data_IF_600392805937
#
_entry.id   IF_600392805937
#
_cell.length_a   1.000
_cell.length_b   1.000
_cell.length_c   1.000
_cell.angle_alpha   90.00
_cell.angle_beta   90.00
_cell.angle_gamma   90.00
#
_symmetry.space_group_name_H-M   'P 1'
#
loop_
_entity.id
_entity.type
_entity.pdbx_description
1 polymer ?
#
# COMPACT_ATOMS: atom_id res chain seq x y z
N UNK A 1 -3.61 1.13 -16.06
CA UNK A 1 -5.17 1.30 -16.11
C UNK A 1 -5.12 0.07 -17.25
N UNK A 2 -5.68 -1.00 -16.73
CA UNK A 2 -5.97 -2.02 -18.07
C UNK A 2 -7.67 -2.02 -17.50
N UNK A 3 -8.31 -1.23 -18.28
CA UNK A 3 -9.76 -1.02 -19.17
C UNK A 3 -9.06 -0.94 -20.59
N UNK A 4 -9.45 -1.99 -20.87
CA UNK A 4 -9.75 -2.48 -22.48
C UNK A 4 -10.49 -1.52 -22.88
N UNK A 5 -10.83 -0.60 -24.15
CA UNK A 5 -11.46 0.35 -24.23
C UNK A 5 -12.69 0.28 -24.30
N UNK A 6 -13.60 -0.61 -24.34
CA UNK A 6 -14.57 -1.24 -24.35
C UNK A 6 -15.40 -1.59 -22.87
N UNK A 7 -14.60 -1.25 -21.63
CA UNK A 7 -15.13 -1.73 -20.06
C UNK A 7 -14.79 -2.84 -19.86
N UNK A 8 -13.84 -3.71 -20.57
CA UNK A 8 -13.55 -4.88 -20.26
C UNK A 8 -12.68 -4.95 -19.18
N UNK A 9 -12.68 -5.96 -18.29
CA UNK A 9 -11.83 -5.81 -17.40
C UNK A 9 -10.56 -7.36 -17.12
N UNK A 10 -9.84 -7.66 -17.00
CA UNK A 10 -8.50 -8.66 -17.40
C UNK A 10 -9.65 -9.89 -16.19
N UNK A 11 -9.79 -10.88 -16.48
CA UNK A 11 -11.15 -11.99 -15.87
C UNK A 11 -9.90 -12.27 -14.39
N UNK A 12 -8.75 -12.71 -13.90
CA UNK A 12 -7.93 -12.27 -12.64
C UNK A 12 -8.10 -11.04 -11.94
N UNK A 13 -8.23 -9.92 -12.51
CA UNK A 13 -8.75 -8.43 -11.67
C UNK A 13 -10.54 -8.59 -11.20
N UNK A 14 -11.03 -9.10 -12.02
CA UNK A 14 -12.19 -9.45 -11.90
C UNK A 14 -12.91 -10.30 -10.68
N UNK A 15 -12.30 -11.35 -10.24
CA UNK A 15 -12.23 -12.63 -9.43
C UNK A 15 -11.46 -11.90 -7.94
N UNK A 16 -10.39 -11.23 -8.19
CA UNK A 16 -9.89 -10.57 -6.89
C UNK A 16 -10.75 -9.56 -6.56
N UNK A 17 -11.63 -8.36 -7.23
CA UNK A 17 -12.76 -7.41 -6.93
C UNK A 17 -13.87 -8.08 -6.14
N UNK A 18 -14.05 -9.51 -6.95
CA UNK A 18 -15.36 -10.28 -5.99
C UNK A 18 -14.64 -11.08 -4.91
N UNK A 19 -13.49 -10.87 -4.10
CA UNK A 19 -13.17 -11.71 -3.27
C UNK A 19 -12.44 -12.61 -3.46
N UNK A 20 -13.08 -13.34 -4.12
CA UNK A 20 -12.20 -14.88 -4.96
C UNK A 20 -11.00 -15.37 -3.94
N UNK A 21 -9.89 -14.60 -4.38
CA UNK A 21 -8.82 -15.00 -4.43
C UNK A 21 -7.95 -13.87 -4.66
N UNK A 22 -5.94 -13.87 -4.44
CA UNK A 22 -5.40 -12.27 -5.53
C UNK A 22 -5.61 -12.73 -7.14
N UNK A 23 -4.79 -11.92 -7.52
CA UNK A 23 -4.63 -12.16 -9.09
C UNK A 23 -4.03 -12.81 -9.55
N UNK A 24 -2.99 -13.44 -8.71
CA UNK A 24 -2.22 -14.89 -8.98
C UNK A 24 -2.54 -15.98 -8.74
N UNK A 25 -3.06 -16.09 -7.78
CA UNK A 25 -3.88 -17.26 -7.41
C UNK A 25 -5.37 -17.57 -8.14
N UNK A 26 -5.93 -16.30 -8.83
CA UNK A 26 -6.97 -16.62 -9.35
C UNK A 26 -6.35 -16.83 -11.28
N UNK A 27 -5.03 -16.67 -11.69
CA UNK A 27 -4.42 -16.78 -12.98
C UNK A 27 -4.63 -18.91 -12.77
N UNK A 28 -3.92 -19.32 -11.22
CA UNK A 28 -3.72 -20.43 -10.50
C UNK A 28 -5.04 -21.36 -11.57
N UNK A 29 -5.82 -20.75 -10.68
CA UNK A 29 -7.92 -21.50 -11.23
C UNK A 29 -7.96 -21.29 -12.18
N UNK A 30 -7.70 -20.47 -12.92
CA UNK A 30 -8.16 -20.19 -14.69
C UNK A 30 -7.23 -21.69 -15.26
N UNK A 31 -6.09 -22.12 -14.94
CA UNK A 31 -5.26 -22.51 -15.53
C UNK A 31 -5.54 -23.81 -15.65
N UNK A 32 -5.96 -24.27 -14.14
CA UNK A 32 -6.85 -25.42 -13.81
C UNK A 32 -8.07 -25.68 -14.65
N UNK A 33 -8.52 -25.26 -15.38
CA UNK A 33 -9.77 -25.10 -15.95
C UNK A 33 -11.37 -24.94 -14.49
N UNK A 34 -10.53 -24.20 -13.81
CA UNK A 34 -11.92 -24.27 -12.66
C UNK A 34 -12.95 -22.94 -13.21
N UNK A 35 -12.13 -22.07 -13.87
CA UNK A 35 -13.25 -21.01 -14.13
C UNK A 35 -13.91 -21.09 -15.40
N UNK A 36 -15.35 -20.78 -15.95
CA UNK A 36 -15.79 -20.92 -16.87
C UNK A 36 -16.14 -19.48 -17.41
N UNK A 37 -16.44 -18.71 -18.52
CA UNK A 37 -16.96 -17.58 -18.70
C UNK A 37 -18.08 -17.55 -19.61
N UNK A 38 -19.05 -17.42 -19.49
CA UNK A 38 -20.34 -18.01 -20.55
C UNK A 38 -20.31 -18.99 -20.68
N UNK A 39 -20.26 -20.34 -19.89
CA UNK A 39 -20.55 -21.78 -20.21
C UNK A 39 -18.86 -22.20 -20.60
N UNK A 40 -18.01 -21.35 -21.13
CA UNK A 40 -16.70 -22.07 -21.86
C UNK A 40 -15.68 -21.57 -20.52
N UNK A 41 -14.97 -22.79 -21.13
CA UNK A 41 -13.70 -22.72 -20.01
C UNK A 41 -12.88 -21.66 -20.54
N UNK A 42 -12.57 -20.38 -19.07
CA UNK A 42 -11.31 -19.38 -18.94
C UNK A 42 -9.75 -19.84 -19.70
N UNK A 43 -9.38 -18.93 -20.07
CA UNK A 43 -7.65 -18.96 -20.14
C UNK A 43 -7.16 -17.72 -19.82
N UNK A 44 -5.66 -18.20 -19.53
CA UNK A 44 -5.15 -16.96 -19.00
C UNK A 44 -5.24 -15.94 -20.17
N UNK A 45 -5.24 -14.01 -19.60
CA UNK A 45 -5.24 -13.12 -20.33
C UNK A 45 -6.37 -12.71 -20.89
N UNK A 46 -7.86 -13.71 -20.29
CA UNK A 46 -9.52 -13.60 -20.63
C UNK A 46 -9.47 -12.27 -20.14
N UNK A 47 -10.55 -11.33 -20.68
CA UNK A 47 -11.06 -10.18 -20.20
C UNK A 47 -12.74 -10.19 -20.62
N UNK A 48 -13.47 -10.13 -19.21
CA UNK A 48 -14.82 -9.93 -18.95
C UNK A 48 -15.32 -8.24 -19.04
N UNK A 49 -16.55 -8.21 -19.57
CA UNK A 49 -17.69 -7.21 -19.26
C UNK A 49 -18.26 -7.68 -17.37
N UNK A 50 -17.91 -6.83 -16.32
CA UNK A 50 -18.80 -7.05 -15.55
C UNK A 50 -20.20 -7.13 -14.99
N UNK A 51 -21.14 -6.35 -16.25
CA UNK A 51 -22.29 -6.17 -16.16
C UNK A 51 -22.90 -7.36 -17.32
N UNK A 52 -22.46 -7.81 -18.79
CA UNK A 52 -22.94 -8.64 -19.14
C UNK A 52 -22.98 -10.45 -18.74
N UNK A 53 -21.06 -10.52 -18.62
CA UNK A 53 -20.63 -12.30 -18.50
C UNK A 53 -21.11 -12.55 -17.33
N UNK A 54 -21.57 -14.01 -17.84
CA UNK A 54 -21.54 -14.72 -16.51
C UNK A 54 -20.46 -15.40 -15.89
N UNK A 55 -19.55 -15.43 -15.00
CA UNK A 55 -18.33 -15.94 -14.33
C UNK A 55 -19.01 -17.28 -13.28
N UNK A 56 -18.23 -18.21 -13.68
CA UNK A 56 -18.40 -19.18 -12.60
C UNK A 56 -16.85 -19.64 -12.23
N UNK A 57 -17.10 -20.33 -11.11
CA UNK A 57 -16.20 -21.00 -10.16
C UNK A 57 -16.21 -22.44 -9.34
N UNK A 58 -15.62 -23.61 -10.34
CA UNK A 58 -16.11 -24.94 -9.95
C UNK A 58 -17.71 -24.90 -9.99
N UNK A 59 -18.57 -23.99 -11.22
CA UNK A 59 -19.89 -24.09 -11.47
C UNK A 59 -20.66 -23.39 -10.42
N UNK A 60 -19.77 -22.49 -9.88
CA UNK A 60 -20.24 -21.37 -8.75
C UNK A 60 -20.50 -20.18 -9.09
N UNK A 61 -21.49 -19.63 -9.33
CA UNK A 61 -21.59 -18.30 -9.94
C UNK A 61 -20.84 -17.43 -9.07
N UNK A 62 -19.70 -16.38 -9.83
CA UNK A 62 -19.06 -15.39 -9.11
C UNK A 62 -19.51 -13.91 -9.17
N UNK A 63 -20.01 -13.47 -8.39
CA UNK A 63 -21.03 -12.09 -8.18
C UNK A 63 -20.04 -10.71 -7.22
N UNK A 64 -19.87 -9.75 -7.57
CA UNK A 64 -19.44 -8.65 -7.03
C UNK A 64 -20.15 -8.58 -5.85
N UNK A 65 -20.14 -8.70 -4.89
CA UNK A 65 -20.63 -8.70 -3.56
C UNK A 65 -19.99 -7.55 -2.57
N UNK A 66 -18.44 -7.42 -2.52
CA UNK A 66 -17.90 -7.28 -1.68
C UNK A 66 -18.21 -5.43 -1.27
N UNK A 67 -18.16 -4.88 -0.21
CA UNK A 67 -17.98 -3.83 0.41
C UNK A 67 -16.51 -3.42 0.60
N UNK A 68 -16.43 -2.24 -0.26
CA UNK A 68 -14.85 -1.30 -0.05
C UNK A 68 -14.47 -1.01 1.29
N UNK A 69 -13.40 -1.64 1.78
CA UNK A 69 -12.76 -1.37 2.95
C UNK A 69 -11.88 -0.64 3.05
N UNK A 70 -11.50 0.14 3.60
CA UNK A 70 -10.19 1.13 3.70
C UNK A 70 -9.75 0.95 4.84
N UNK A 71 -8.47 0.81 5.55
CA UNK A 71 -7.95 0.39 6.69
C UNK A 71 -6.99 1.46 6.71
N UNK A 72 -6.19 1.46 7.99
CA UNK A 72 -5.44 1.96 8.97
C UNK A 72 -4.68 1.21 9.63
N UNK A 73 -4.06 0.31 9.66
CA UNK A 73 -3.10 -0.59 10.26
C UNK A 73 -1.93 0.13 10.66
N UNK A 74 -1.69 0.04 13.07
CA UNK A 74 -0.57 0.80 13.36
C UNK A 74 0.37 -0.51 12.92
N UNK A 75 0.93 -1.03 11.96
CA UNK A 75 2.08 -2.28 11.83
C UNK A 75 3.04 -2.20 12.99
N UNK A 76 3.13 -2.97 13.59
CA UNK A 76 3.72 -3.36 14.83
C UNK A 76 5.50 -3.69 14.02
N UNK A 77 6.75 -3.75 14.68
CA UNK A 77 8.21 -3.77 14.40
C UNK A 77 8.03 -5.32 14.62
N UNK A 78 9.21 -6.57 13.56
CA UNK A 78 8.62 -7.87 14.09
C UNK A 78 7.78 -8.56 12.41
N UNK A 79 7.04 -7.46 11.94
CA UNK A 79 5.78 -8.29 10.61
C UNK A 79 6.45 -7.46 9.71
N UNK A 80 6.16 -8.84 9.00
CA UNK A 80 5.94 -8.75 7.16
C UNK A 80 5.04 -8.22 6.74
N UNK A 81 5.42 -7.06 5.72
CA UNK A 81 4.48 -6.38 4.77
C UNK A 81 3.75 -7.84 3.95
N UNK A 82 3.14 -8.58 4.10
CA UNK A 82 2.41 -9.80 2.94
C UNK A 82 0.98 -9.98 4.16
N UNK A 83 0.28 -10.70 3.08
CA UNK A 83 -0.80 -11.48 3.63
C UNK A 83 -1.19 -13.26 3.50
N UNK A 84 0.56 -13.21 3.35
CA UNK A 84 0.51 -15.14 3.11
C UNK A 84 2.20 -15.01 3.40
N UNK A 85 3.01 -15.42 4.68
CA UNK A 85 4.30 -15.76 4.34
C UNK A 85 4.72 -17.43 4.22
N UNK A 86 5.19 -17.95 3.24
CA UNK A 86 5.91 -19.18 3.01
C UNK A 86 6.37 -19.38 4.14
N UNK A 87 7.40 -18.59 5.02
CA UNK A 87 8.34 -19.15 5.73
C UNK A 87 7.65 -18.90 7.36
N UNK A 88 6.64 -18.46 7.51
CA UNK A 88 6.05 -18.79 8.64
C UNK A 88 6.37 -17.61 9.90
N UNK A 89 6.77 -16.74 9.46
CA UNK A 89 7.21 -15.54 10.02
C UNK A 89 5.62 -14.40 10.06
N UNK A 90 5.91 -13.83 11.60
CA UNK A 90 4.57 -13.12 11.79
C UNK A 90 4.29 -12.13 10.64
N UNK A 91 3.31 -11.87 10.11
CA UNK A 91 2.71 -10.97 8.62
C UNK A 91 2.15 -10.26 9.34
N UNK A 92 1.73 -8.75 8.84
CA UNK A 92 0.45 -8.06 8.65
C UNK A 92 -1.41 -8.86 8.48
N UNK A 93 -1.17 -10.21 7.74
CA UNK A 93 -2.38 -10.56 7.95
C UNK A 93 -2.77 -11.03 9.13
N UNK A 94 -2.32 -11.48 10.12
CA UNK A 94 -3.10 -12.09 11.23
C UNK A 94 -3.36 -10.84 12.24
N UNK A 95 -3.17 -9.37 11.95
CA UNK A 95 -3.54 -8.10 12.31
C UNK A 95 -4.93 -7.55 11.92
N UNK A 96 -5.23 -8.20 10.82
CA UNK A 96 -6.18 -7.60 9.85
C UNK A 96 -7.60 -8.79 9.45
N UNK A 97 -7.62 -10.22 10.27
CA UNK A 97 -8.33 -11.37 10.51
C UNK A 97 -9.93 -10.67 10.56
N UNK A 98 -10.02 -10.03 11.28
CA UNK A 98 -11.42 -9.63 12.02
C UNK A 98 -11.77 -8.68 11.02
N UNK A 99 -11.25 -7.94 9.71
CA UNK A 99 -11.82 -7.08 9.03
C UNK A 99 -13.21 -7.05 8.21
N UNK A 100 -13.57 -8.58 8.08
CA UNK A 100 -14.63 -9.34 8.04
C UNK A 100 -14.57 -9.51 6.00
N UNK A 101 -13.36 -8.81 5.23
CA UNK A 101 -13.14 -8.75 3.79
C UNK A 101 -11.93 -8.21 3.50
N UNK A 102 -11.87 -9.44 2.53
CA UNK A 102 -10.35 -10.11 2.07
C UNK A 102 -9.86 -8.68 1.51
N UNK A 103 -8.42 -7.76 2.30
CA UNK A 103 -7.57 -6.60 2.22
C UNK A 103 -6.64 -7.04 1.99
N UNK A 104 -5.75 -6.38 1.15
CA UNK A 104 -4.06 -6.22 0.90
C UNK A 104 -3.63 -4.84 0.99
N UNK A 105 -2.41 -5.11 1.48
CA UNK A 105 -1.35 -3.68 2.10
C UNK A 105 -1.70 -2.51 0.73
N UNK A 106 -1.36 -1.52 1.34
CA UNK A 106 -0.88 -0.58 -0.24
C UNK A 106 0.51 -0.18 0.48
N UNK A 107 1.77 -0.65 -0.44
CA UNK A 107 2.69 -0.40 0.03
C UNK A 107 3.27 -1.18 0.53
N UNK A 108 4.34 -0.80 0.89
CA UNK A 108 5.27 -1.54 2.41
C UNK A 108 5.61 -0.99 3.51
N UNK A 109 6.09 -1.76 4.58
CA UNK A 109 7.14 -1.37 5.35
C UNK A 109 7.81 -2.71 5.78
N UNK A 110 9.30 -2.31 6.03
CA UNK A 110 10.00 -3.48 6.72
C UNK A 110 9.82 -3.97 7.70
N UNK A 111 10.07 -4.89 7.70
CA UNK A 111 9.90 -6.24 8.73
C UNK A 111 10.34 -5.15 10.42
N UNK A 112 11.42 -4.53 9.95
CA UNK A 112 11.88 -3.51 11.40
C UNK A 112 11.81 -2.08 11.19
N UNK A 113 10.65 -1.91 10.41
CA UNK A 113 9.82 -0.47 10.36
C UNK A 113 8.66 -0.45 10.98
N UNK A 114 8.11 0.23 11.70
CA UNK A 114 6.78 0.72 11.93
C UNK A 114 5.68 1.70 11.38
N UNK A 115 4.49 1.90 12.14
CA UNK A 115 3.16 3.05 11.80
C UNK A 115 2.84 2.18 10.80
N UNK A 116 2.14 3.53 9.90
CA UNK A 116 0.85 3.66 9.52
C UNK A 116 1.13 3.25 7.92
N UNK A 117 0.18 1.71 8.18
CA UNK A 117 0.14 0.86 6.82
C UNK A 117 -1.28 1.04 6.52
N UNK A 118 -1.47 1.17 5.44
CA UNK A 118 -2.82 0.90 4.31
C UNK A 118 -3.27 0.15 3.80
N UNK A 119 -4.29 -0.51 3.90
CA UNK A 119 -4.88 -1.97 4.09
C UNK A 119 -6.37 -1.09 2.72
N UNK A 120 -6.41 -1.95 1.80
CA UNK A 120 -7.75 -2.15 0.79
C UNK A 120 -8.10 -3.19 0.11
N UNK A 121 -9.44 -3.44 -0.16
CA UNK A 121 -9.70 -4.16 -1.29
C UNK A 121 -10.10 -3.44 -2.76
N UNK A 122 -10.00 -2.15 -2.69
CA UNK A 122 -10.39 -1.49 -3.56
C UNK A 122 -8.97 -1.27 -4.85
N UNK A 123 -8.96 -1.87 -5.36
CA UNK A 123 -7.92 -1.35 -6.54
C UNK A 123 -7.56 -0.19 -7.01
N UNK A 124 -8.49 0.42 -7.33
CA UNK A 124 -8.24 1.71 -7.94
C UNK A 124 -7.60 2.58 -6.37
N UNK A 125 -8.13 2.53 -5.45
CA UNK A 125 -7.58 3.48 -4.46
C UNK A 125 -6.38 2.94 -4.17
N UNK A 126 -5.87 1.45 -4.26
CA UNK A 126 -4.82 1.32 -4.03
C UNK A 126 -3.44 1.42 -4.82
N UNK A 127 -3.92 1.79 -6.05
CA UNK A 127 -3.48 2.56 -7.32
C UNK A 127 -2.96 3.88 -7.32
N UNK A 128 -4.68 4.83 -6.96
CA UNK A 128 -3.91 6.22 -6.29
C UNK A 128 -2.90 6.25 -5.36
N UNK A 129 -2.57 5.92 -4.38
CA UNK A 129 -2.11 5.50 -3.43
C UNK A 129 -0.23 5.48 -3.87
N UNK A 130 -0.31 4.03 -4.33
CA UNK A 130 0.89 3.77 -4.74
C UNK A 130 1.51 4.79 -5.92
N UNK A 131 0.92 4.51 -6.87
CA UNK A 131 1.81 5.30 -7.94
C UNK A 131 2.39 6.54 -8.23
N UNK A 132 3.72 6.05 -8.71
CA UNK A 132 5.10 7.21 -8.78
C UNK A 132 4.66 8.22 -9.04
N UNK A 133 3.84 8.26 -10.17
CA UNK A 133 3.40 9.80 -10.61
C UNK A 133 2.60 10.33 -10.12
N UNK A 134 2.25 9.63 -8.73
CA UNK A 134 0.93 10.78 -8.10
C UNK A 134 2.13 11.27 -7.08
N UNK A 135 3.41 11.26 -6.79
CA UNK A 135 4.00 11.64 -5.69
C UNK A 135 3.51 11.80 -4.52
N UNK A 136 2.41 10.64 -3.69
CA UNK A 136 1.70 11.20 -2.70
C UNK A 136 2.90 10.75 -1.44
N UNK A 137 2.48 12.01 -0.48
CA UNK A 137 3.50 12.62 0.41
C UNK A 137 3.70 10.85 2.04
N UNK A 138 4.31 10.73 2.43
CA UNK A 138 5.02 9.70 3.17
C UNK A 138 5.92 10.21 4.15
N UNK A 139 5.16 10.70 5.74
CA UNK A 139 5.99 11.16 6.72
C UNK A 139 6.28 9.88 7.63
N UNK A 140 7.87 9.76 7.95
CA UNK A 140 8.57 9.09 8.27
C UNK A 140 9.39 10.46 9.88
N UNK A 141 9.41 9.66 10.95
CA UNK A 141 9.81 9.83 11.95
C UNK A 141 10.97 8.97 12.08
N UNK A 142 12.73 9.27 12.02
CA UNK A 142 13.26 8.44 12.10
C UNK A 142 14.41 9.04 13.20
N UNK A 143 14.51 7.88 14.14
CA UNK A 143 15.46 8.20 15.00
C UNK A 143 16.97 6.91 14.38
N UNK A 144 18.00 8.47 14.78
CA UNK A 144 19.30 7.81 14.11
C UNK A 144 20.25 8.24 15.01
N UNK A 145 21.20 7.58 14.94
CA UNK A 145 23.12 7.87 15.44
C UNK A 145 24.39 7.56 14.30
N UNK A 146 25.08 8.63 14.91
CA UNK A 146 24.99 9.50 15.91
C UNK A 146 23.92 10.36 15.71
N UNK A 147 24.19 11.98 15.69
CA UNK A 147 23.57 12.93 15.49
C UNK A 147 24.09 13.21 14.05
N UNK A 148 23.30 14.11 13.22
CA UNK A 148 23.14 14.79 11.84
C UNK A 148 23.80 16.00 11.60
N UNK A 149 24.89 16.34 10.33
CA UNK A 149 25.16 17.41 10.82
C UNK A 149 24.20 18.04 9.56
N UNK A 150 24.52 19.40 9.38
CA UNK A 150 23.58 20.13 8.35
C UNK A 150 23.90 19.99 6.83
N UNK A 151 25.16 19.83 6.64
CA UNK A 151 25.57 19.15 4.85
C UNK A 151 24.89 17.92 4.74
N UNK A 152 24.79 16.90 5.99
CA UNK A 152 23.76 15.64 5.73
C UNK A 152 22.13 16.00 5.82
N UNK A 153 21.96 16.89 6.27
CA UNK A 153 20.52 17.12 6.20
C UNK A 153 20.45 17.77 5.08
N UNK A 154 21.00 18.29 4.27
CA UNK A 154 20.97 19.39 2.99
C UNK A 154 21.62 18.23 1.63
N UNK A 155 22.28 17.19 1.70
CA UNK A 155 22.43 16.11 1.01
C UNK A 155 20.97 15.39 0.93
N UNK A 156 20.56 15.37 1.94
CA UNK A 156 19.15 14.05 2.16
C UNK A 156 17.80 14.89 1.19
N UNK A 157 18.04 16.47 1.46
CA UNK A 157 16.79 17.05 0.88
C UNK A 157 16.92 17.21 -0.81
N UNK A 158 18.06 17.33 -0.97
CA UNK A 158 18.36 17.32 -2.53
C UNK A 158 18.31 16.70 -3.16
N UNK A 159 18.41 15.24 -2.55
CA UNK A 159 18.47 13.65 -3.67
C UNK A 159 20.17 13.47 -3.15
N UNK A 160 19.86 12.27 -2.96
CA UNK A 160 20.69 11.38 -3.14
C UNK A 160 21.12 10.55 -4.03
N UNK A 161 22.11 9.97 -4.90
CA UNK A 161 22.48 8.86 -5.76
C UNK A 161 22.55 7.52 -4.90
N UNK A 162 21.22 6.48 -5.13
CA UNK A 162 21.28 4.87 -4.98
C UNK A 162 21.07 4.49 -6.02
N UNK A 163 21.70 3.70 -5.88
CA UNK A 163 22.21 2.43 -7.26
C UNK A 163 22.30 2.91 -8.29
N UNK A 164 23.15 4.05 -8.15
CA UNK A 164 23.28 4.78 -10.13
C UNK A 164 21.83 5.71 -10.42
N UNK A 165 21.28 6.00 -9.84
CA UNK A 165 19.79 7.17 -9.46
C UNK A 165 19.44 8.19 -8.51
N UNK A 166 19.26 8.87 -9.02
CA UNK A 166 19.15 10.00 -8.04
C UNK A 166 17.89 9.75 -7.32
N UNK A 167 17.89 9.69 -6.24
CA UNK A 167 16.83 10.25 -5.44
C UNK A 167 15.63 11.60 -5.83
N UNK A 168 14.31 11.23 -5.55
CA UNK A 168 13.25 12.18 -5.45
C UNK A 168 14.08 13.16 -4.42
N UNK A 169 14.09 15.14 -4.30
CA UNK A 169 14.43 16.04 -2.72
C UNK A 169 13.10 15.61 -1.75
N UNK A 170 13.74 15.04 -0.99
CA UNK A 170 13.23 15.24 0.16
C UNK A 170 12.80 16.17 1.07
N UNK A 171 12.27 16.27 2.54
CA UNK A 171 11.76 17.19 3.06
C UNK A 171 12.36 16.54 4.47
N UNK A 172 13.43 17.49 4.82
CA UNK A 172 13.89 16.82 6.42
C UNK A 172 14.13 18.15 7.22
N UNK A 173 13.89 17.45 8.56
CA UNK A 173 13.70 18.67 9.46
C UNK A 173 14.09 17.73 10.86
N UNK A 174 14.52 18.45 11.47
CA UNK A 174 15.38 17.91 13.28
C UNK A 174 14.39 18.16 14.09
N UNK A 175 13.84 17.24 14.18
CA UNK A 175 12.92 17.46 15.64
C UNK A 175 13.30 17.18 16.96
N UNK A 176 14.85 17.15 17.31
CA UNK A 176 15.29 16.37 18.69
C UNK A 176 16.75 16.31 18.33
N UNK A 177 17.33 16.71 18.89
CA UNK A 177 18.93 16.60 18.77
C UNK A 177 19.83 16.34 20.13
N UNK A 178 20.45 15.56 20.15
CA UNK A 178 21.47 14.91 21.56
C UNK A 178 22.83 14.66 20.81
N UNK A 179 23.56 14.60 21.84
CA UNK A 179 25.24 14.43 21.19
C UNK A 179 25.67 12.49 20.33
N UNK A 180 24.45 11.95 21.44
CA UNK A 180 24.99 10.67 20.63
C UNK A 180 23.51 10.31 19.66
N UNK A 181 22.48 11.10 19.09
CA UNK A 181 21.92 10.61 18.46
C UNK A 181 20.89 12.28 17.98
N UNK A 182 20.00 11.78 16.91
CA UNK A 182 18.99 12.44 17.14
C UNK A 182 17.42 12.33 15.90
N UNK A 183 16.42 12.86 16.54
CA UNK A 183 15.34 12.48 15.69
C UNK A 183 14.97 13.61 14.53
N UNK A 184 14.69 12.73 13.72
CA UNK A 184 14.42 14.03 12.24
C UNK A 184 13.37 13.21 11.70
N UNK A 185 12.67 14.04 10.92
CA UNK A 185 11.13 14.14 10.23
C UNK A 185 11.61 14.14 8.41
N UNK A 186 11.39 13.32 8.26
CA UNK A 186 11.54 12.89 6.56
C UNK A 186 9.95 13.26 5.92
N UNK A 187 10.10 13.63 5.06
CA UNK A 187 8.97 13.78 4.30
C UNK A 187 9.60 13.15 2.57
N UNK A 188 8.68 11.45 2.20
CA UNK A 188 8.83 11.23 0.83
C UNK A 188 7.86 11.43 -0.17
N UNK A 189 8.04 11.86 -1.25
CA UNK A 189 7.17 11.90 -2.08
C UNK A 189 6.84 10.62 -3.51
N UNK A 190 8.31 9.56 -3.06
CA UNK A 190 8.66 8.67 -3.65
C UNK A 190 8.53 6.84 -2.79
N UNK A 191 8.63 5.96 -3.18
CA UNK A 191 8.95 5.18 -2.40
C UNK A 191 9.94 3.78 -2.60
N UNK A 192 11.61 3.83 -2.92
CA UNK A 192 12.29 3.10 -3.42
C UNK A 192 12.29 2.04 -1.93
N UNK A 193 12.69 0.69 -3.09
CA UNK A 193 13.13 -0.12 -1.48
C UNK A 193 14.33 0.37 -0.66
N UNK A 194 13.88 -0.07 0.89
CA UNK A 194 14.67 0.59 2.09
C UNK A 194 15.52 1.98 1.79
N UNK A 195 14.36 3.20 0.86
CA UNK A 195 15.06 4.05 0.70
C UNK A 195 15.59 5.14 1.93
N UNK A 196 14.67 5.30 3.09
CA UNK A 196 16.12 6.42 4.40
C UNK A 196 16.75 5.64 5.10
N UNK A 197 16.90 4.05 5.01
CA UNK A 197 18.13 3.64 5.34
C UNK A 197 19.17 3.42 4.51
N UNK A 198 18.92 3.13 3.34
CA UNK A 198 19.52 3.09 2.51
C UNK A 198 20.57 4.74 2.21
N UNK A 199 19.46 6.13 2.44
CA UNK A 199 20.26 7.25 2.26
C UNK A 199 21.08 7.34 3.44
N UNK A 200 20.65 6.67 4.73
CA UNK A 200 21.14 7.14 6.24
C UNK A 200 22.72 6.31 5.97
N UNK A 201 22.62 5.18 5.24
CA UNK A 201 23.96 4.39 5.43
C UNK A 201 24.53 4.75 4.40
N UNK A 202 24.81 5.49 3.06
CA UNK A 202 25.54 6.46 2.68
C UNK A 202 26.03 7.10 2.95
N UNK A 203 25.06 7.93 4.45
CA UNK A 203 25.84 9.26 4.77
C UNK A 203 26.69 8.40 6.42
N UNK A 204 27.10 7.79 6.60
CA UNK A 204 27.80 7.11 7.64
C UNK A 204 26.50 6.70 9.03
N UNK A 205 25.32 6.94 8.43
CA UNK A 205 24.56 7.40 9.93
C UNK A 205 23.38 5.73 9.96
N UNK A 206 23.38 5.68 11.21
CA UNK A 206 22.58 4.30 11.58
C UNK A 206 20.92 4.61 11.86
N UNK A 207 20.41 4.18 11.00
CA UNK A 207 18.94 4.18 11.46
C UNK A 207 18.52 2.92 13.06
N UNK A 208 18.26 3.68 13.74
CA UNK A 208 17.64 2.75 15.15
C UNK A 208 16.38 2.70 15.60
N UNK A 209 15.16 3.51 14.53
CA UNK A 209 13.88 3.50 14.78
C UNK A 209 13.63 4.09 13.30
N UNK A 210 12.85 3.56 12.66
CA UNK A 210 11.83 4.36 11.38
C UNK A 210 10.37 3.77 11.75
N UNK A 211 9.55 5.05 11.72
CA UNK A 211 8.20 4.87 12.07
C UNK A 211 7.58 5.99 11.23
N UNK A 212 6.69 5.75 10.11
CA UNK A 212 5.69 6.17 9.22
C UNK A 212 4.38 6.29 9.96
N UNK A 213 4.68 8.12 10.40
CA UNK A 213 3.40 8.91 11.11
C UNK A 213 2.24 9.07 9.97
N UNK A 214 2.74 9.54 8.88
CA UNK A 214 1.53 9.86 8.19
C UNK A 214 1.47 9.45 6.73
N UNK A 215 0.28 9.09 5.95
CA UNK A 215 0.26 8.95 4.61
C UNK A 215 -0.37 10.14 3.58
N UNK A 216 -0.41 11.10 3.03
CA UNK A 216 -0.83 11.72 2.45
C UNK A 216 -1.77 13.04 3.36
N UNK A 217 -1.27 13.26 4.38
CA UNK A 217 -1.43 14.23 5.20
C UNK A 217 -2.89 13.66 6.41
N UNK A 218 -2.79 12.25 6.22
CA UNK A 218 -4.00 11.70 6.82
C UNK A 218 -2.42 10.91 7.95
N UNK A 219 -3.17 11.10 9.24
CA UNK A 219 -1.78 10.98 10.73
C UNK A 219 -2.47 9.69 10.85
N UNK A 220 -0.87 8.80 11.46
CA UNK A 220 -1.30 7.73 12.12
C UNK A 220 -2.20 8.10 13.72
N UNK A 221 -1.99 8.91 14.02
CA UNK A 221 -2.67 9.73 15.77
C UNK A 221 -2.42 8.64 16.70
N UNK A 222 -3.60 8.31 17.54
CA UNK A 222 -2.77 7.61 18.82
C UNK A 222 -3.28 6.27 18.50
N UNK A 223 -3.55 5.59 17.69
CA UNK A 223 -3.69 4.25 17.17
C UNK A 223 -2.96 3.64 17.63
N UNK A 224 -3.61 2.47 18.63
CA UNK A 224 -2.47 1.60 19.29
C UNK A 224 -1.82 0.54 18.23
N UNK A 225 0.03 0.04 18.46
CA UNK A 225 0.32 -0.85 17.84
C UNK A 225 -0.03 -1.99 17.29
N UNK A 226 -0.08 -2.77 16.54
CA UNK A 226 -0.93 -3.95 15.99
C UNK A 226 -2.32 -3.77 16.05
N UNK A 227 -3.14 -2.12 16.41
CA UNK A 227 -4.62 -2.03 15.63
C UNK A 227 -4.48 -1.41 14.58
N UNK A 228 -6.08 -1.99 14.30
CA UNK A 228 -6.39 -0.75 13.20
C UNK A 228 -7.68 -0.14 13.09
N UNK A 229 -8.28 0.55 12.28
CA UNK A 229 -9.05 1.05 12.03
C UNK A 229 -10.32 1.46 10.73
N UNK A 230 -11.08 1.42 10.71
CA UNK A 230 -11.40 1.97 9.01
C UNK A 230 -11.23 3.27 8.95
N UNK A 231 -10.81 4.00 7.73
CA UNK A 231 -10.46 5.21 7.14
C UNK A 231 -12.35 5.29 7.31
N UNK A 232 -12.19 7.10 7.81
CA UNK A 232 -13.20 8.04 7.54
C UNK A 232 -13.33 8.27 6.05
N UNK A 233 -14.88 8.69 5.91
CA UNK A 233 -14.72 8.92 4.57
C UNK A 233 -14.17 10.52 3.64
N UNK A 234 -13.78 11.26 4.81
CA UNK A 234 -12.79 12.51 5.09
C UNK A 234 -11.76 12.21 4.72
N UNK A 235 -10.72 11.21 5.44
CA UNK A 235 -9.71 10.14 5.32
C UNK A 235 -9.17 10.18 3.79
N UNK A 236 -10.45 9.33 3.13
CA UNK A 236 -10.72 8.44 1.75
C UNK A 236 -10.71 9.60 1.06
N UNK A 237 -11.41 10.54 0.92
CA UNK A 237 -11.69 11.88 0.02
C UNK A 237 -10.89 12.46 0.14
N UNK A 238 -9.42 13.26 1.18
CA UNK A 238 -8.33 13.79 1.57
C UNK A 238 -7.47 12.72 0.46
N UNK A 239 -7.30 11.84 0.93
CA UNK A 239 -5.96 10.74 0.07
C UNK A 239 -6.43 10.84 -1.76
N UNK A 240 -7.42 10.85 -1.76
CA UNK A 240 -7.82 10.78 -3.43
C UNK A 240 -7.15 12.05 -4.05
N UNK A 241 -7.84 12.92 -3.34
CA UNK A 241 -7.45 14.39 -3.43
C UNK A 241 -5.74 14.23 -3.87
N UNK A 242 -5.07 14.18 -2.40
CA UNK A 242 -3.51 14.56 -2.50
C UNK A 242 -2.98 13.71 -3.70
N UNK A 243 -3.47 12.43 -3.96
CA UNK A 243 -3.33 11.69 -5.35
C UNK A 243 -3.98 12.20 -6.58
N UNK A 244 -4.62 13.14 -6.84
CA UNK A 244 -5.46 13.68 -8.24
C UNK A 244 -6.23 13.14 -9.26
N UNK A 245 -6.72 11.89 -7.74
CA UNK A 245 -7.73 11.13 -8.57
C UNK A 245 -9.18 12.08 -8.31
N UNK A 246 -10.07 11.37 -8.67
CA UNK A 246 -11.48 12.25 -8.95
C UNK A 246 -12.25 11.50 -7.54
N UNK A 247 -13.10 12.02 -6.45
CA UNK A 247 -13.64 11.13 -5.70
C UNK A 247 -15.15 10.92 -6.51
N UNK A 248 -14.84 9.45 -6.85
CA UNK A 248 -16.20 8.92 -7.55
C UNK A 248 -17.50 8.96 -5.84
N UNK A 249 -17.80 10.00 -6.04
CA UNK A 249 -19.45 10.28 -4.90
C UNK A 249 -20.39 9.04 -5.79
N UNK A 250 -20.56 7.88 -5.72
CA UNK A 250 -21.82 7.54 -5.91
C UNK A 250 -22.43 7.65 -4.54
N UNK A 251 -23.06 8.79 -5.15
CA UNK A 251 -24.25 9.02 -4.18
C UNK A 251 -25.31 8.16 -4.22
N UNK A 252 -25.75 7.37 -3.66
CA UNK A 252 -26.79 6.33 -3.58
C UNK A 252 -28.35 7.20 -3.57
N UNK A 253 -28.58 8.11 -4.40
CA UNK A 253 -29.91 8.18 -4.60
C UNK A 253 -30.54 6.96 -4.19
N UNK A 254 -31.67 7.05 -2.77
CA UNK A 254 -32.90 6.44 -2.64
C UNK A 254 -34.21 6.32 -3.86
#
# INVERSE_FOLDING_TARGET
MNHLSDGRIRLQKYMSECGVASRRKSEELIEKGAVKVNGTVAKIGDSVDPKRDIITLNGKKIENKTVAKYIMLHKPRGFVTTMSDELGRRCVASLVEDVGERVYPIGRLDRNSEGLLLLTNDGEFANAVMHPSKHVAKVYRVTIRPDISDEQIVAMSDGMMLDGRMTAPAQVTVLEKRDDRAVIEIVLFEGRNRQIRRMCEELGIEVARLKRTAIAGVKLGMLPQGKWRELTPQEVSHILSAAGAKSNKKEKRR
#
